data_IF_510411247277
#
_entry.id   IF_510411247277
#
_cell.length_a   1.000
_cell.length_b   1.000
_cell.length_c   1.000
_cell.angle_alpha   90.00
_cell.angle_beta   90.00
_cell.angle_gamma   90.00
#
_symmetry.space_group_name_H-M   'P 1'
#
loop_
_entity.id
_entity.type
_entity.pdbx_description
1 polymer ?
#
# COMPACT_ATOMS: atom_id res chain seq x y z
N UNK A 1 -21.38 -53.69 20.75
CA UNK A 1 -20.90 -53.94 19.56
C UNK A 1 -20.53 -52.11 18.96
N UNK A 2 -19.28 -51.82 19.06
CA UNK A 2 -18.61 -50.86 18.91
C UNK A 2 -18.50 -50.48 17.47
N UNK A 3 -19.19 -49.01 17.67
CA UNK A 3 -19.23 -47.90 16.33
C UNK A 3 -17.86 -47.54 15.87
N UNK A 4 -17.22 -48.24 14.98
CA UNK A 4 -15.83 -47.72 14.66
C UNK A 4 -15.95 -46.36 13.31
N UNK A 5 -15.77 -45.02 14.08
CA UNK A 5 -15.31 -43.96 13.77
C UNK A 5 -14.17 -43.92 12.71
N UNK A 6 -14.42 -43.94 11.71
CA UNK A 6 -13.20 -43.66 10.78
C UNK A 6 -12.80 -42.23 10.54
N UNK A 7 -11.96 -41.38 11.21
CA UNK A 7 -11.59 -39.91 11.19
C UNK A 7 -10.81 -39.88 10.19
N UNK A 8 -11.30 -39.36 9.16
CA UNK A 8 -10.18 -38.91 7.79
C UNK A 8 -9.59 -37.44 8.03
N UNK A 9 -8.20 -38.03 8.33
CA UNK A 9 -7.05 -36.64 8.80
C UNK A 9 -6.76 -36.43 7.31
N UNK A 10 -7.81 -35.08 7.62
CA UNK A 10 -7.59 -33.90 6.20
C UNK A 10 -6.45 -33.57 6.11
N UNK A 11 -5.58 -34.50 5.02
CA UNK A 11 -4.24 -34.34 4.81
C UNK A 11 -3.86 -33.22 3.59
N UNK A 12 -3.88 -31.91 4.35
CA UNK A 12 -3.66 -30.31 3.76
C UNK A 12 -2.99 -30.65 2.01
N UNK A 13 -3.25 -31.34 0.98
CA UNK A 13 -2.03 -31.18 -0.20
C UNK A 13 -1.48 -30.04 -0.25
N UNK A 14 0.00 -30.08 -0.39
CA UNK A 14 0.68 -28.60 -0.34
C UNK A 14 0.38 -28.06 -1.52
N UNK A 15 0.06 -26.56 -0.97
CA UNK A 15 -0.53 -25.67 -1.81
C UNK A 15 0.35 -25.17 -2.92
N UNK A 16 -0.12 -25.63 -4.62
CA UNK A 16 0.82 -24.82 -5.45
C UNK A 16 1.28 -23.12 -5.26
N UNK A 17 2.66 -23.36 -5.46
CA UNK A 17 3.28 -22.37 -5.63
C UNK A 17 2.63 -20.74 -6.45
N UNK A 18 2.90 -19.97 -5.39
CA UNK A 18 2.05 -18.91 -6.45
C UNK A 18 2.56 -18.12 -7.10
N UNK A 19 2.54 -18.15 -8.89
CA UNK A 19 3.00 -17.45 -9.97
C UNK A 19 1.80 -16.44 -10.33
N UNK A 20 2.62 -15.68 -11.35
CA UNK A 20 1.50 -14.68 -11.94
C UNK A 20 0.67 -15.47 -13.18
N UNK A 21 -0.65 -14.74 -14.02
CA UNK A 21 -1.52 -15.27 -14.35
C UNK A 21 -0.97 -15.18 -15.81
N UNK A 22 -0.94 -16.35 -16.74
CA UNK A 22 -0.02 -16.01 -18.04
C UNK A 22 -0.48 -15.01 -18.99
N UNK A 23 -1.88 -14.71 -19.27
CA UNK A 23 -2.53 -13.62 -19.77
C UNK A 23 -3.20 -12.35 -19.28
N UNK A 24 -4.08 -12.52 -18.15
CA UNK A 24 -4.43 -11.34 -17.97
C UNK A 24 -3.35 -10.71 -16.74
N UNK A 25 -2.67 -9.63 -17.75
CA UNK A 25 -1.84 -8.68 -17.37
C UNK A 25 -1.91 -7.16 -18.46
N UNK A 26 -1.15 -6.33 -17.40
CA UNK A 26 -1.56 -5.03 -18.34
C UNK A 26 -0.33 -5.61 -19.64
N UNK A 27 -0.86 -4.32 -20.91
CA UNK A 27 0.05 -4.50 -21.39
C UNK A 27 1.59 -4.30 -21.80
N UNK A 28 1.88 -3.44 -20.77
CA UNK A 28 3.29 -3.38 -20.24
C UNK A 28 4.20 -4.65 -19.64
N UNK A 29 3.05 -5.65 -19.29
CA UNK A 29 4.15 -6.60 -18.35
C UNK A 29 4.41 -7.61 -19.49
N UNK A 30 6.15 -7.74 -18.58
CA UNK A 30 6.51 -9.17 -19.80
C UNK A 30 6.71 -9.91 -17.99
N UNK A 31 6.85 -11.09 -18.29
CA UNK A 31 6.92 -12.53 -17.82
C UNK A 31 8.05 -12.83 -17.99
N UNK A 32 8.74 -13.18 -16.75
CA UNK A 32 9.62 -14.24 -17.06
C UNK A 32 9.27 -15.98 -17.25
N UNK A 33 10.11 -16.65 -17.69
CA UNK A 33 9.70 -18.36 -18.24
C UNK A 33 9.13 -18.82 -16.85
N UNK A 34 8.71 -18.76 -15.76
CA UNK A 34 8.55 -19.04 -14.80
C UNK A 34 7.11 -18.43 -14.46
N UNK A 35 6.79 -17.30 -14.94
CA UNK A 35 5.63 -16.60 -14.18
C UNK A 35 5.85 -16.05 -12.84
N UNK A 36 7.12 -16.04 -12.07
CA UNK A 36 7.88 -15.71 -10.95
C UNK A 36 7.81 -13.98 -11.18
N UNK A 37 8.53 -13.65 -11.83
CA UNK A 37 8.61 -12.09 -12.05
C UNK A 37 7.96 -11.71 -13.22
N UNK A 38 7.53 -10.45 -13.07
CA UNK A 38 6.80 -9.55 -13.38
C UNK A 38 7.73 -8.25 -13.87
N UNK A 39 7.51 -8.12 -15.23
CA UNK A 39 8.61 -6.58 -15.35
C UNK A 39 7.78 -5.99 -15.85
N UNK A 40 7.62 -4.39 -15.97
CA UNK A 40 7.30 -3.19 -16.97
C UNK A 40 8.29 -3.06 -17.63
N UNK A 41 7.55 -2.76 -19.30
CA UNK A 41 8.63 -2.80 -20.30
C UNK A 41 8.75 -0.74 -20.16
N UNK A 42 7.60 -0.39 -20.34
CA UNK A 42 7.95 1.29 -20.61
C UNK A 42 6.84 1.97 -19.73
N UNK A 43 7.07 3.30 -20.00
CA UNK A 43 5.99 3.69 -19.52
C UNK A 43 6.28 3.61 -18.18
N UNK A 44 5.04 4.32 -17.27
CA UNK A 44 4.51 4.62 -15.63
C UNK A 44 3.46 3.87 -15.10
N UNK A 45 2.65 3.22 -16.41
CA UNK A 45 1.33 2.23 -15.87
C UNK A 45 0.76 1.17 -16.78
N UNK A 46 -0.23 0.48 -17.21
CA UNK A 46 -0.29 -0.67 -17.52
C UNK A 46 0.16 -2.05 -16.99
N UNK A 47 0.29 -1.46 -15.72
CA UNK A 47 1.80 -2.61 -14.71
C UNK A 47 0.39 -3.61 -14.31
N UNK A 48 -1.00 -4.03 -14.39
CA UNK A 48 -1.14 -5.03 -13.52
C UNK A 48 -0.98 -6.32 -14.10
N UNK A 49 -0.88 -7.10 -12.81
CA UNK A 49 -1.13 -8.30 -12.97
C UNK A 49 -1.70 -9.10 -11.39
N UNK A 50 -1.97 -10.43 -11.65
CA UNK A 50 -2.95 -10.93 -10.95
C UNK A 50 -2.05 -12.43 -10.44
N UNK A 51 -2.81 -13.50 -9.51
CA UNK A 51 -2.29 -14.50 -9.44
C UNK A 51 -2.76 -15.44 -9.84
N UNK A 52 -1.77 -16.75 -10.16
CA UNK A 52 -2.72 -17.38 -11.69
C UNK A 52 -4.14 -18.65 -10.85
N UNK A 53 -3.95 -18.15 -9.60
CA UNK A 53 -4.70 -19.20 -8.73
C UNK A 53 -5.56 -18.41 -7.52
N UNK A 54 -6.90 -18.74 -6.92
CA UNK A 54 -7.50 -17.78 -5.88
C UNK A 54 -6.39 -18.25 -4.64
N UNK A 55 -6.46 -17.03 -4.08
CA UNK A 55 -5.38 -17.12 -2.62
C UNK A 55 -6.42 -17.33 -1.61
N UNK A 56 -6.30 -17.86 -0.28
CA UNK A 56 -6.99 -18.06 1.09
C UNK A 56 -6.53 -17.08 1.66
N UNK A 57 -7.88 -16.81 2.65
CA UNK A 57 -8.13 -15.86 3.84
C UNK A 57 -6.64 -16.14 4.67
N UNK A 58 -5.46 -15.17 5.29
CA UNK A 58 -4.80 -15.11 5.90
C UNK A 58 -3.35 -16.26 5.08
N UNK A 59 -3.34 -16.71 4.00
CA UNK A 59 -2.36 -16.78 3.09
C UNK A 59 -1.32 -15.50 2.59
N UNK A 60 -0.17 -15.79 2.53
CA UNK A 60 0.45 -14.82 2.71
C UNK A 60 1.46 -15.01 1.37
N UNK A 61 0.72 -13.43 0.76
CA UNK A 61 1.60 -13.31 -0.94
C UNK A 61 2.87 -11.88 -0.77
N UNK A 62 3.78 -13.35 -1.00
CA UNK A 62 5.03 -12.23 -0.79
C UNK A 62 5.88 -12.02 -2.25
N UNK A 63 6.27 -10.55 -2.41
CA UNK A 63 7.05 -10.02 -3.14
C UNK A 63 7.95 -9.61 -3.07
N UNK A 64 8.78 -9.66 -3.44
CA UNK A 64 10.59 -8.98 -3.75
C UNK A 64 10.35 -8.13 -4.76
N UNK A 65 10.78 -6.88 -4.41
CA UNK A 65 11.08 -6.10 -5.25
C UNK A 65 12.25 -5.70 -6.14
N UNK A 66 12.32 -6.15 -7.37
CA UNK A 66 13.20 -6.74 -7.96
C UNK A 66 14.31 -5.64 -8.63
N UNK A 67 13.31 -4.41 -8.75
CA UNK A 67 13.75 -3.28 -9.92
C UNK A 67 13.34 -2.01 -9.99
N UNK A 68 13.73 -0.92 -9.94
CA UNK A 68 13.92 0.04 -9.68
C UNK A 68 13.82 1.81 -10.52
N UNK A 69 13.14 2.51 -11.39
CA UNK A 69 13.31 3.46 -12.21
C UNK A 69 12.96 4.74 -11.59
N UNK A 70 14.36 5.52 -11.06
CA UNK A 70 13.73 7.52 -10.76
C UNK A 70 13.18 7.98 -12.04
N UNK A 71 13.09 9.05 -11.54
CA UNK A 71 12.27 9.55 -12.20
C UNK A 71 10.46 9.72 -12.21
N UNK A 72 9.64 9.00 -12.20
CA UNK A 72 8.49 8.47 -11.58
C UNK A 72 8.06 8.89 -10.27
N UNK A 73 6.79 9.13 -10.07
CA UNK A 73 6.04 9.33 -8.65
C UNK A 73 5.31 7.89 -8.51
N UNK A 74 5.44 7.80 -7.18
CA UNK A 74 4.23 6.59 -6.57
C UNK A 74 5.15 4.98 -6.98
N UNK A 75 4.71 4.41 -6.38
CA UNK A 75 4.89 2.91 -5.86
C UNK A 75 4.07 1.90 -6.23
N UNK A 76 4.49 0.59 -6.04
CA UNK A 76 3.79 -0.60 -5.92
C UNK A 76 2.39 -0.49 -5.20
N UNK A 77 1.15 -1.22 -5.84
CA UNK A 77 0.02 -1.66 -5.41
C UNK A 77 0.09 -2.88 -5.31
N UNK A 78 -1.03 -2.99 -4.28
CA UNK A 78 -1.21 -4.41 -3.65
C UNK A 78 -2.70 -4.22 -3.48
N UNK A 79 -3.57 -5.96 -3.26
CA UNK A 79 -4.96 -5.65 -3.32
C UNK A 79 -4.69 -7.39 -3.05
N UNK A 80 -6.18 -7.51 -3.66
CA UNK A 80 -7.33 -8.76 -3.97
C UNK A 80 -8.48 -8.10 -4.85
N UNK A 81 -9.12 -9.67 -5.63
CA UNK A 81 -9.86 -9.05 -6.60
C UNK A 81 -10.72 -10.18 -6.65
N UNK A 82 -12.07 -10.14 -6.65
CA UNK A 82 -13.03 -10.76 -7.07
C UNK A 82 -13.51 -11.18 -8.68
N UNK A 83 -12.29 -10.74 -9.89
CA UNK A 83 -12.52 -11.56 -10.61
C UNK A 83 -11.26 -12.61 -11.11
N UNK A 84 -11.82 -13.59 -11.77
CA UNK A 84 -11.57 -14.56 -12.08
C UNK A 84 -10.31 -14.00 -12.84
N UNK A 85 -9.13 -14.39 -13.12
CA UNK A 85 -8.15 -13.50 -14.15
C UNK A 85 -8.09 -14.62 -15.12
N UNK A 86 -8.54 -15.79 -15.33
CA UNK A 86 -9.03 -17.00 -16.46
C UNK A 86 -10.03 -16.27 -17.14
N UNK A 87 -10.98 -15.17 -16.80
CA UNK A 87 -12.77 -14.41 -17.61
C UNK A 87 -11.86 -12.95 -17.57
N UNK A 88 -11.10 -12.56 -17.53
CA UNK A 88 -10.25 -11.54 -17.62
C UNK A 88 -9.69 -11.28 -19.35
N UNK A 89 -9.79 -10.31 -19.95
CA UNK A 89 -9.19 -9.85 -21.49
C UNK A 89 -8.45 -9.04 -20.47
N UNK A 90 -6.99 -9.14 -21.72
CA UNK A 90 -6.15 -8.13 -21.29
C UNK A 90 -6.10 -6.39 -21.92
N UNK A 91 -6.61 -6.63 -22.81
CA UNK A 91 -6.76 -5.54 -23.63
C UNK A 91 -8.10 -4.84 -22.69
N UNK A 92 -9.00 -5.10 -21.90
CA UNK A 92 -9.51 -4.74 -21.29
C UNK A 92 -9.24 -4.10 -19.90
N UNK A 93 -8.24 -4.57 -19.43
CA UNK A 93 -7.46 -4.04 -18.24
C UNK A 93 -7.17 -2.30 -18.48
N UNK A 94 -7.14 -1.55 -17.09
CA UNK A 94 -7.60 -0.16 -17.18
C UNK A 94 -5.94 0.30 -16.72
N UNK A 95 -5.71 1.08 -17.18
CA UNK A 95 -4.30 1.39 -17.14
C UNK A 95 -3.52 1.31 -15.47
N UNK A 96 -4.35 1.75 -14.33
CA UNK A 96 -4.30 1.85 -13.10
C UNK A 96 -5.12 0.73 -12.28
N UNK A 97 -4.61 -0.16 -11.01
CA UNK A 97 -5.40 -0.77 -10.19
C UNK A 97 -6.28 0.27 -9.28
N UNK A 98 -5.72 0.95 -8.92
CA UNK A 98 -6.50 2.52 -8.18
C UNK A 98 -6.10 3.53 -8.88
N UNK A 99 -7.71 4.35 -9.33
CA UNK A 99 -8.52 3.69 -9.26
C UNK A 99 -9.40 2.90 -10.06
N UNK A 100 -9.03 3.07 -10.95
CA UNK A 100 -9.82 1.94 -12.05
C UNK A 100 -10.22 1.31 -12.02
N UNK A 101 -9.50 -0.44 -11.95
CA UNK A 101 -10.10 -1.14 -11.72
C UNK A 101 -10.70 -1.39 -10.52
N UNK A 102 -10.65 -0.64 -9.52
CA UNK A 102 -11.66 -0.85 -8.08
C UNK A 102 -13.12 -0.27 -8.70
N UNK A 103 -12.89 0.56 -9.29
CA UNK A 103 -14.30 1.61 -9.68
C UNK A 103 -14.93 0.44 -10.94
N UNK A 104 -14.79 -0.17 -11.43
CA UNK A 104 -15.11 -1.14 -12.05
C UNK A 104 -15.54 -2.53 -12.34
N UNK A 105 -14.82 -2.83 -11.04
CA UNK A 105 -15.09 -4.25 -10.34
C UNK A 105 -14.88 -4.61 -9.03
N UNK A 106 -15.12 -5.65 -8.51
CA UNK A 106 -15.07 -5.99 -6.69
C UNK A 106 -13.41 -5.97 -6.90
N UNK A 107 -13.17 -4.97 -6.66
CA UNK A 107 -11.36 -5.38 -6.42
C UNK A 107 -10.84 -4.27 -5.23
N UNK A 108 -10.05 -4.54 -4.34
CA UNK A 108 -9.42 -3.97 -2.98
C UNK A 108 -8.17 -3.88 -2.85
N UNK A 109 -7.46 -2.82 -3.95
CA UNK A 109 -6.32 -2.46 -3.18
C UNK A 109 -5.72 -1.31 -2.27
N UNK A 110 -4.58 -0.86 -2.34
CA UNK A 110 -3.68 0.35 -2.09
C UNK A 110 -2.06 0.60 -2.53
N UNK A 111 -2.37 1.29 -2.42
CA UNK A 111 -0.18 1.75 -2.95
C UNK A 111 0.17 1.34 -1.54
N UNK A 112 1.51 1.43 -1.74
CA UNK A 112 2.16 0.78 -0.41
C UNK A 112 2.65 1.93 0.28
N UNK A 113 2.71 2.85 1.59
CA UNK A 113 3.55 3.65 1.84
C UNK A 113 4.69 3.61 1.44
N UNK A 114 5.38 5.32 1.45
CA UNK A 114 6.25 6.07 0.91
C UNK A 114 7.56 5.22 1.55
N UNK A 115 8.65 4.53 0.64
CA UNK A 115 9.51 3.52 1.06
C UNK A 115 9.33 2.30 1.68
N UNK A 116 8.35 1.91 1.29
CA UNK A 116 7.75 0.44 1.52
C UNK A 116 8.17 -0.90 0.56
N UNK A 117 8.61 0.05 -0.28
CA UNK A 117 8.52 -0.84 -1.84
C UNK A 117 10.06 -0.89 -3.00
N UNK A 118 11.41 -0.68 -1.81
CA UNK A 118 12.48 -0.04 -2.71
C UNK A 118 13.15 -1.69 -2.94
N UNK A 119 13.88 -1.61 -4.07
CA UNK A 119 14.72 -2.74 -4.38
C UNK A 119 15.15 -3.35 -3.53
N UNK A 120 14.84 -4.97 -3.41
CA UNK A 120 15.37 -5.36 -2.53
C UNK A 120 14.25 -5.80 -1.55
N UNK A 121 13.21 -5.22 -1.10
CA UNK A 121 12.68 -5.26 0.10
C UNK A 121 11.54 -6.65 -0.26
N UNK A 122 11.29 -7.13 0.48
CA UNK A 122 10.10 -8.06 0.32
C UNK A 122 8.59 -7.52 1.31
N UNK A 123 7.65 -7.46 0.04
CA UNK A 123 6.47 -6.84 0.71
C UNK A 123 5.49 -8.38 0.60
N UNK A 124 5.27 -8.34 2.14
CA UNK A 124 3.88 -9.51 2.27
C UNK A 124 2.71 -8.60 2.42
N UNK A 125 1.89 -9.39 1.80
CA UNK A 125 0.46 -8.81 1.87
C UNK A 125 -0.63 -10.14 2.21
N UNK A 126 -1.29 -9.83 2.33
CA UNK A 126 -2.45 -10.92 3.23
C UNK A 126 -4.15 -9.92 3.44
N UNK A 127 -5.14 -11.00 3.34
CA UNK A 127 -6.63 -10.73 3.77
C UNK A 127 -7.23 -11.51 5.22
N UNK A 128 -7.45 -10.67 5.75
CA UNK A 128 -8.20 -11.76 7.30
C UNK A 128 -9.76 -12.45 6.87
N UNK A 129 -10.36 -12.93 7.75
CA UNK A 129 -11.12 -13.57 7.48
C UNK A 129 -12.32 -12.36 7.79
N UNK A 130 -11.93 -11.31 8.40
CA UNK A 130 -12.61 -9.68 9.12
C UNK A 130 -12.86 -8.87 7.36
N UNK A 131 -12.12 -9.47 6.34
CA UNK A 131 -11.78 -8.62 4.82
C UNK A 131 -11.11 -7.04 4.92
N UNK A 132 -10.16 -7.53 6.43
CA UNK A 132 -9.05 -6.16 6.40
C UNK A 132 -7.43 -6.81 5.70
N UNK A 133 -7.32 -6.33 4.88
CA UNK A 133 -5.96 -6.26 4.02
C UNK A 133 -4.81 -5.54 4.73
N UNK A 134 -3.72 -6.49 5.05
CA UNK A 134 -2.72 -5.83 5.76
C UNK A 134 -1.47 -6.08 4.59
N UNK A 135 -0.49 -5.56 5.19
CA UNK A 135 1.18 -5.52 4.81
C UNK A 135 1.90 -5.80 5.80
N UNK A 136 2.65 -6.27 5.38
CA UNK A 136 4.46 -6.47 6.08
C UNK A 136 5.39 -6.16 5.12
N UNK A 137 6.09 -5.15 5.70
CA UNK A 137 7.90 -4.71 4.40
C UNK A 137 9.11 -5.36 5.45
N UNK A 138 9.61 -6.27 4.76
CA UNK A 138 10.66 -7.03 5.55
C UNK A 138 10.25 -7.71 7.24
N UNK A 139 10.96 -7.35 8.11
CA UNK A 139 10.86 -7.09 9.41
C UNK A 139 9.99 -6.20 10.44
N UNK A 140 9.60 -5.17 9.43
CA UNK A 140 8.68 -4.15 9.37
C UNK A 140 7.35 -4.44 10.45
N UNK A 141 6.32 -3.68 10.67
CA UNK A 141 5.35 -3.09 11.86
C UNK A 141 4.28 -4.17 10.80
N UNK A 142 3.05 -4.68 10.91
CA UNK A 142 1.76 -5.10 10.10
C UNK A 142 1.11 -3.90 9.66
N UNK A 143 1.09 -3.44 9.00
CA UNK A 143 0.12 -1.96 8.26
C UNK A 143 -0.77 -2.48 7.48
N UNK A 144 -2.17 -1.81 8.51
CA UNK A 144 -3.79 -2.05 7.99
C UNK A 144 -3.52 -1.22 6.19
N UNK A 145 -3.88 -1.43 5.39
CA UNK A 145 -3.95 -0.85 4.03
C UNK A 145 -5.20 -0.33 3.62
N UNK A 146 -6.51 -1.72 4.03
CA UNK A 146 -7.66 -1.64 3.57
C UNK A 146 -8.69 -2.33 4.39
N UNK A 147 -10.02 -1.81 4.78
CA UNK A 147 -10.94 -2.03 5.31
C UNK A 147 -11.90 -2.87 4.02
N UNK A 148 -12.92 -3.49 4.25
CA UNK A 148 -13.92 -3.93 3.85
C UNK A 148 -13.99 -4.81 2.49
N UNK A 149 -12.68 -5.55 2.08
CA UNK A 149 -12.90 -6.81 1.03
C UNK A 149 -13.80 -7.52 1.47
N UNK A 150 -14.61 -7.54 0.35
CA UNK A 150 -15.70 -8.95 0.78
C UNK A 150 -15.08 -10.24 0.92
N UNK A 151 -15.17 -11.25 2.03
CA UNK A 151 -15.28 -12.14 1.68
C UNK A 151 -16.37 -13.37 1.42
N UNK A 152 -16.27 -14.39 1.61
CA UNK A 152 -17.63 -15.62 0.52
C UNK A 152 -17.09 -15.79 -0.77
N UNK A 153 -16.07 -15.32 -1.22
CA UNK A 153 -15.83 -15.73 -2.57
C UNK A 153 -14.13 -16.00 -3.04
N UNK A 154 -13.73 -17.00 -3.78
CA UNK A 154 -12.31 -16.94 -4.26
C UNK A 154 -11.82 -15.46 -4.48
N UNK A 155 -10.73 -15.29 -3.99
CA UNK A 155 -10.13 -14.16 -4.48
C UNK A 155 -9.06 -14.49 -4.96
N UNK A 156 -8.33 -13.70 -5.98
CA UNK A 156 -6.93 -13.32 -6.25
C UNK A 156 -6.01 -12.42 -6.24
N UNK A 157 -4.89 -12.42 -5.89
CA UNK A 157 -3.85 -11.54 -5.76
C UNK A 157 -3.98 -10.47 -6.93
N UNK A 158 -3.83 -9.19 -6.73
CA UNK A 158 -3.77 -8.28 -7.46
C UNK A 158 -3.17 -7.47 -7.05
N UNK A 159 -2.22 -7.45 -8.10
CA UNK A 159 -0.38 -6.32 -7.73
C UNK A 159 -0.75 -5.17 -9.31
N UNK A 160 0.23 -4.15 -8.90
CA UNK A 160 0.00 -2.43 -10.33
C UNK A 160 1.68 -2.63 -9.89
N UNK A 161 2.45 -3.02 -10.97
CA UNK A 161 3.99 -2.43 -11.37
C UNK A 161 3.84 -1.30 -11.54
N UNK A 162 3.65 -0.14 -10.86
CA UNK A 162 3.55 1.30 -10.55
C UNK A 162 4.60 2.11 -10.49
N UNK A 163 4.69 3.23 -11.25
CA UNK A 163 5.73 4.57 -11.22
C UNK A 163 6.96 4.07 -10.59
N UNK A 164 8.01 4.01 -9.39
CA UNK A 164 9.34 3.88 -9.12
C UNK A 164 9.23 2.09 -9.37
N UNK A 165 8.43 1.37 -9.29
CA UNK A 165 8.73 0.32 -9.24
C UNK A 165 8.47 -0.45 -10.51
N UNK A 166 9.51 -1.05 -11.19
CA UNK A 166 9.39 -1.87 -12.85
C UNK A 166 9.59 -3.30 -12.40
N UNK A 167 10.00 -3.79 -11.45
CA UNK A 167 9.76 -5.39 -11.65
C UNK A 167 9.82 -6.00 -9.85
N UNK A 168 8.76 -6.80 -10.03
CA UNK A 168 8.67 -7.46 -8.52
C UNK A 168 8.54 -9.46 -9.12
N UNK A 169 9.13 -9.51 -8.00
CA UNK A 169 9.26 -11.65 -7.91
C UNK A 169 8.02 -12.30 -6.90
N UNK A 170 7.10 -12.63 -7.67
CA UNK A 170 6.41 -13.61 -6.20
C UNK A 170 7.65 -14.45 -5.66
N UNK A 171 7.72 -14.46 -4.47
CA UNK A 171 8.63 -15.52 -3.68
C UNK A 171 7.43 -17.18 -3.23
N UNK A 172 8.11 -17.63 -3.20
CA UNK A 172 7.22 -19.14 -3.10
C UNK A 172 7.73 -19.08 -1.09
N UNK A 173 6.24 -19.35 -0.37
CA UNK A 173 6.47 -19.20 1.21
C UNK A 173 7.43 -20.95 1.65
N UNK A 174 7.37 -21.54 0.63
CA UNK A 174 8.54 -22.75 1.21
C UNK A 174 10.17 -22.45 1.18
N UNK A 175 9.99 -21.67 -0.25
CA UNK A 175 11.78 -21.03 -0.34
C UNK A 175 11.52 -19.94 0.91
N UNK A 176 11.49 -19.06 1.17
CA UNK A 176 11.73 -18.29 2.49
C UNK A 176 11.30 -19.01 3.81
N UNK A 177 11.71 -20.26 3.74
CA UNK A 177 11.95 -19.74 5.62
C UNK A 177 13.00 -19.11 6.06
N UNK A 178 12.35 -17.73 6.71
CA UNK A 178 12.69 -17.20 7.33
C UNK A 178 13.75 -18.27 8.41
N UNK A 179 14.88 -17.15 8.80
CA UNK A 179 15.42 -18.61 10.28
C UNK A 179 14.91 -18.19 11.42
N UNK A 180 13.32 -18.98 11.73
CA UNK A 180 12.64 -18.74 13.15
C UNK A 180 13.41 -19.66 14.03
N UNK A 181 14.37 -18.86 14.57
CA UNK A 181 14.85 -18.97 15.78
C UNK A 181 14.53 -18.58 16.98
N UNK A 182 13.20 -18.79 17.06
CA UNK A 182 12.77 -18.03 18.20
C UNK A 182 11.76 -19.49 18.98
N UNK A 183 11.48 -20.20 20.22
CA UNK A 183 10.83 -20.97 20.48
C UNK A 183 9.31 -19.96 20.75
N UNK A 184 8.28 -21.05 20.50
CA UNK A 184 6.78 -20.31 20.72
C UNK A 184 7.06 -20.61 22.26
N UNK A 185 7.00 -19.39 23.25
CA UNK A 185 6.40 -19.52 24.54
C UNK A 185 5.82 -18.10 24.67
N UNK A 186 4.62 -18.15 25.28
CA UNK A 186 3.76 -17.04 25.76
C UNK A 186 4.31 -15.30 25.00
N UNK A 187 3.45 -14.86 24.70
CA UNK A 187 3.34 -13.63 25.14
C UNK A 187 2.14 -12.91 24.71
N UNK A 188 1.45 -11.98 25.50
CA UNK A 188 0.10 -11.67 25.96
C UNK A 188 -0.58 -10.87 24.91
N UNK A 189 -2.05 -11.07 25.07
CA UNK A 189 -2.27 -10.07 24.52
C UNK A 189 -3.10 -8.97 25.19
N UNK A 190 -1.69 -8.06 25.43
CA UNK A 190 -2.34 -6.45 26.15
C UNK A 190 -0.99 -5.38 26.08
N UNK A 191 -1.29 -4.16 25.92
CA UNK A 191 -0.66 -3.01 26.24
C UNK A 191 0.32 -2.77 24.70
N UNK A 192 -0.34 -2.05 23.74
CA UNK A 192 0.53 -1.16 22.92
C UNK A 192 -0.17 0.32 23.09
N UNK A 193 0.30 1.19 23.12
CA UNK A 193 -0.39 2.75 23.52
C UNK A 193 -1.34 3.34 22.71
N UNK A 194 -2.23 4.31 22.70
CA UNK A 194 -2.87 5.16 21.83
C UNK A 194 -2.26 6.13 21.32
N UNK A 195 -1.17 6.02 20.00
CA UNK A 195 -1.01 7.52 19.59
C UNK A 195 -1.83 8.53 19.27
N UNK A 196 -1.41 9.58 20.02
CA UNK A 196 -2.09 10.89 20.58
C UNK A 196 -2.79 10.93 18.33
N UNK A 197 -4.26 11.48 18.31
CA UNK A 197 -4.76 11.90 17.14
C UNK A 197 -3.97 13.34 16.22
N UNK A 198 -2.98 13.44 16.33
CA UNK A 198 -2.66 14.84 15.13
C UNK A 198 -3.85 14.29 13.73
N UNK A 199 -4.07 15.94 13.44
CA UNK A 199 -4.84 15.63 12.47
C UNK A 199 -4.15 15.54 10.93
N UNK A 200 -5.14 14.82 10.42
CA UNK A 200 -4.82 14.27 9.17
C UNK A 200 -4.23 15.31 8.35
N UNK A 201 -3.61 14.95 7.46
CA UNK A 201 -3.78 15.77 6.01
C UNK A 201 -4.68 16.32 4.96
N UNK A 202 -5.15 17.51 4.59
CA UNK A 202 -6.56 17.56 4.28
C UNK A 202 -6.26 17.31 2.83
N UNK A 203 -5.50 16.66 2.21
CA UNK A 203 -5.22 16.91 0.77
C UNK A 203 -5.31 15.05 0.57
N UNK A 204 -4.22 14.40 1.08
CA UNK A 204 -3.74 12.99 1.08
C UNK A 204 -4.81 12.23 2.15
N UNK A 205 -4.81 12.78 2.87
CA UNK A 205 -6.11 11.93 4.59
C UNK A 205 -4.85 10.64 4.80
N UNK A 206 -3.79 10.82 4.77
CA UNK A 206 -2.73 9.75 4.84
C UNK A 206 -1.38 9.73 5.85
N UNK A 207 -0.84 11.10 5.62
CA UNK A 207 0.02 11.37 6.33
C UNK A 207 -0.20 12.71 7.50
N UNK A 208 0.41 13.13 8.76
CA UNK A 208 -0.02 13.78 9.32
C UNK A 208 0.13 14.94 8.91
N UNK A 209 -0.66 15.83 9.66
CA UNK A 209 -0.89 17.85 9.12
C UNK A 209 0.49 18.27 10.36
N UNK A 210 1.48 18.10 9.74
CA UNK A 210 3.20 18.18 10.29
C UNK A 210 3.43 19.88 9.85
N UNK A 211 2.76 20.35 8.72
CA UNK A 211 3.61 21.34 8.37
C UNK A 211 2.70 22.61 7.61
N UNK A 212 3.50 24.12 7.93
CA UNK A 212 2.90 25.17 7.79
C UNK A 212 3.11 26.00 6.58
N UNK A 213 2.58 26.60 6.00
CA UNK A 213 2.18 27.53 5.05
C UNK A 213 2.29 29.16 5.84
N UNK A 214 3.31 29.65 5.20
CA UNK A 214 4.28 30.87 5.44
C UNK A 214 3.17 32.39 4.29
N UNK A 215 2.92 33.03 4.31
CA UNK A 215 2.79 33.60 6.10
C UNK A 215 1.61 33.28 6.76
N UNK A 216 0.33 32.56 6.07
CA UNK A 216 -0.93 32.51 6.32
C UNK A 216 -0.85 31.34 7.88
N UNK A 217 0.08 30.72 7.92
CA UNK A 217 -0.23 30.19 9.40
C UNK A 217 -0.82 28.67 9.39
N UNK A 218 -1.27 27.91 8.04
CA UNK A 218 -2.40 27.15 8.21
C UNK A 218 -1.35 25.77 8.16
N UNK A 219 -2.12 24.87 8.87
CA UNK A 219 -0.97 23.69 8.80
C UNK A 219 -1.53 22.22 8.53
N UNK A 220 -2.73 22.24 8.11
CA UNK A 220 -3.75 21.06 7.81
C UNK A 220 -2.81 20.47 6.77
N UNK A 221 -1.33 20.16 6.44
CA UNK A 221 -0.93 19.63 5.30
C UNK A 221 0.31 18.84 5.36
N UNK A 222 0.31 17.63 5.48
CA UNK A 222 1.46 17.07 5.55
C UNK A 222 2.85 17.72 4.19
N UNK A 223 4.14 17.40 4.85
CA UNK A 223 5.15 18.14 4.19
C UNK A 223 4.80 18.15 2.90
N UNK A 224 4.85 16.77 2.56
CA UNK A 224 4.63 16.65 0.51
C UNK A 224 3.93 17.49 0.00
N UNK A 225 2.60 17.49 0.71
CA UNK A 225 1.41 18.30 -0.03
C UNK A 225 1.24 19.82 -0.14
N UNK A 226 1.78 20.31 0.81
CA UNK A 226 2.18 21.38 1.12
C UNK A 226 3.62 21.87 0.32
N UNK A 227 4.79 21.08 -0.28
CA UNK A 227 5.26 21.73 -1.27
C UNK A 227 5.49 21.69 -2.35
N UNK A 228 3.76 20.52 -2.75
CA UNK A 228 3.19 20.39 -3.77
C UNK A 228 2.46 21.57 -4.03
N UNK A 229 1.48 22.05 -3.38
CA UNK A 229 0.69 23.07 -3.79
C UNK A 229 1.56 24.82 -3.83
N UNK A 230 2.53 24.99 -3.25
CA UNK A 230 3.69 25.68 -3.24
C UNK A 230 4.18 25.47 -4.60
N UNK A 231 4.39 24.83 -5.22
CA UNK A 231 5.00 24.36 -6.43
C UNK A 231 4.06 24.52 -7.55
N UNK A 232 2.94 24.08 -7.41
CA UNK A 232 2.48 24.06 -8.14
C UNK A 232 1.33 25.00 -8.70
N UNK A 233 0.56 25.50 -7.36
CA UNK A 233 -0.25 26.86 -6.98
C UNK A 233 0.00 27.68 -6.67
N UNK A 234 0.92 27.91 -5.85
CA UNK A 234 2.17 29.08 -4.84
C UNK A 234 0.88 29.94 -4.45
N UNK A 235 -0.28 29.13 -3.80
CA UNK A 235 -1.45 29.89 -2.90
C UNK A 235 -1.91 28.85 -2.29
N UNK A 236 -2.32 29.15 -0.81
CA UNK A 236 -2.87 28.61 -0.15
C UNK A 236 -4.08 27.84 -0.26
N UNK A 237 -4.71 26.58 0.02
CA UNK A 237 -5.83 25.53 -0.25
C UNK A 237 -6.96 26.40 0.41
N UNK A 238 -6.26 26.97 1.84
CA UNK A 238 -7.45 27.19 2.73
C UNK A 238 -7.75 28.72 2.77
N UNK A 239 -7.01 29.51 2.83
CA UNK A 239 -7.18 31.06 2.51
C UNK A 239 -6.81 31.70 0.98
N UNK A 240 -6.44 31.24 0.29
CA UNK A 240 -5.75 31.58 -1.02
C UNK A 240 -4.90 32.48 -0.91
N UNK A 241 -4.32 32.88 0.34
CA UNK A 241 -3.12 33.45 0.05
C UNK A 241 -1.78 33.24 -0.64
N UNK A 242 -0.70 33.97 -1.03
CA UNK A 242 0.16 33.28 -1.57
C UNK A 242 1.11 32.92 0.02
N UNK A 243 2.11 31.52 -1.07
CA UNK A 243 2.77 31.23 0.06
C UNK A 243 4.12 31.40 -0.27
N UNK A 244 4.69 31.93 0.73
CA UNK A 244 6.01 32.37 0.61
C UNK A 244 6.97 31.31 1.11
N UNK A 245 6.83 30.79 2.09
CA UNK A 245 7.61 29.31 2.47
C UNK A 245 6.67 28.28 2.66
N UNK A 246 7.43 26.83 2.78
CA UNK A 246 6.68 25.69 3.72
C UNK A 246 7.78 25.18 4.97
N UNK A 247 6.98 25.48 6.14
CA UNK A 247 7.69 24.80 6.79
C UNK A 247 7.00 23.75 8.04
N UNK A 248 7.97 22.92 8.84
CA UNK A 248 7.39 22.23 9.29
C UNK A 248 6.74 22.82 10.97
N UNK A 249 5.45 21.73 10.94
CA UNK A 249 4.80 22.92 12.47
C UNK A 249 5.82 22.40 13.61
N UNK A 250 6.26 21.82 13.67
CA UNK A 250 6.87 21.28 14.85
C UNK A 250 7.67 22.09 15.22
N UNK A 251 7.83 23.69 15.99
CA UNK A 251 8.50 24.31 16.63
C UNK A 251 7.84 24.91 18.30
N UNK A 252 8.76 24.64 19.13
CA UNK A 252 7.97 25.06 20.24
C UNK A 252 7.26 26.21 20.53
N UNK A 253 5.86 26.02 21.55
CA UNK A 253 4.72 27.26 20.84
C UNK A 253 5.01 28.23 21.30
N UNK A 254 5.22 29.29 20.36
CA UNK A 254 5.11 30.27 20.26
C UNK A 254 3.68 30.44 20.70
N UNK A 255 3.21 30.67 21.98
CA UNK A 255 2.58 32.02 22.44
C UNK A 255 2.10 32.98 21.54
N UNK A 256 1.15 32.99 21.25
CA UNK A 256 0.08 33.58 20.58
C UNK A 256 -0.56 34.38 21.47
N UNK A 257 -0.14 35.27 22.46
CA UNK A 257 -0.95 36.28 23.07
C UNK A 257 -1.25 36.90 22.42
N UNK A 258 -3.03 36.65 21.97
CA UNK A 258 -3.66 37.94 21.12
C UNK A 258 -4.12 39.24 22.26
N UNK A 259 -3.62 40.17 21.47
CA UNK A 259 -4.23 41.44 22.01
C UNK A 259 -3.09 42.11 20.90
N UNK A 260 -3.82 43.09 19.76
CA UNK A 260 -4.23 44.15 19.77
C UNK A 260 -3.17 45.10 18.85
N UNK A 261 -3.67 45.34 17.80
CA UNK A 261 -3.29 47.15 17.01
C UNK A 261 -2.53 47.90 18.12
N UNK A 262 -1.38 48.21 17.30
CA UNK A 262 -0.79 49.75 17.45
C UNK A 262 -0.18 49.72 16.47
N UNK A 263 -0.39 50.98 15.63
CA UNK A 263 0.55 51.63 15.18
C UNK A 263 1.81 52.67 16.14
N UNK A 264 3.00 52.95 15.13
CA UNK A 264 3.92 54.02 15.84
C UNK A 264 5.34 54.06 15.53
N UNK A 265 6.20 54.22 14.85
CA UNK A 265 6.54 55.50 14.32
C UNK A 265 7.55 56.01 15.72
N UNK A 266 8.69 56.30 14.88
CA UNK A 266 9.73 56.95 15.31
C UNK A 266 10.51 55.61 16.44
N UNK A 267 12.03 55.75 16.53
CA UNK A 267 12.90 56.92 16.01
C UNK A 267 14.21 56.34 15.62
#
# INVERSE_FOLDING_TARGET
>A
MGAQLSSQADTKAPQETLRFHPEAKGAQVRLDAQRCTARRNATFHDGIVFSQRPVLPGERVAVRVVWHEGGWCGGLRVGFTRLDPARVSAPSLPPFVCPDLELQSPTWAAMLPEGCALAGDVVCFWVNRRGRLFVRVNSGPRLLLRKGVLMGAPLWAVMDVYGTTKAIKLLDPTASAFPSTVPRALIDESLQPEATAGEECAICFHHAANTCLVPCGHTHFCSYCALRVFRDLAKCPVCRWEIKAVVPAWGPPILRTGEGLLMQVAN
#
